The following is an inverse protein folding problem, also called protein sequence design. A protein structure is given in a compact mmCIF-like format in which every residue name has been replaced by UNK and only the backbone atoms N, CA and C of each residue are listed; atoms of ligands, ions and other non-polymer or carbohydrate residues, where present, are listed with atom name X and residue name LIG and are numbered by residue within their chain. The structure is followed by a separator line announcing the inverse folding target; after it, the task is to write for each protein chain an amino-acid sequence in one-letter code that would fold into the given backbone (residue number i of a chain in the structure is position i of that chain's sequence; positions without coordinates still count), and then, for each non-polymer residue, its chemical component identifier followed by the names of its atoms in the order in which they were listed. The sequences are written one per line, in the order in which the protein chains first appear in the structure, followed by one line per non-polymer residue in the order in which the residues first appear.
data_IF_435285611435
#
_entry.id   IF_435285611435
#
_cell.length_a   1.000
_cell.length_b   1.000
_cell.length_c   1.000
_cell.angle_alpha   90.00
_cell.angle_beta   90.00
_cell.angle_gamma   90.00
#
_symmetry.space_group_name_H-M   'P 1'
#
loop_
_entity.id
_entity.type
_entity.pdbx_description
1 polymer ?
#
# COMPACT_ATOMS: atom_id res chain seq x y z
N UNK A 1 5.67 -3.14 -1.84
CA UNK A 1 4.90 -3.59 -0.64
C UNK A 1 4.48 -2.12 -0.10
N UNK A 2 3.52 -2.37 0.95
CA UNK A 2 3.19 -1.09 1.69
C UNK A 2 2.69 -1.84 3.26
N UNK A 3 3.55 -1.30 4.04
CA UNK A 3 2.94 -1.30 5.54
C UNK A 3 2.74 -0.02 6.25
N UNK A 4 1.63 -0.10 7.05
CA UNK A 4 1.17 0.98 7.05
C UNK A 4 0.64 2.28 6.84
N UNK A 5 0.60 1.87 5.08
CA UNK A 5 1.25 2.69 3.64
C UNK A 5 -0.26 4.24 3.68
N UNK A 6 0.41 5.16 3.89
CA UNK A 6 -1.39 5.51 2.58
C UNK A 6 -1.37 5.43 1.39
N UNK A 7 -2.07 5.15 0.72
CA UNK A 7 -2.86 5.35 -0.67
C UNK A 7 -3.58 5.99 -1.59
N UNK A 8 -4.79 6.98 -0.76
CA UNK A 8 -5.23 7.66 -1.33
C UNK A 8 -4.82 8.99 0.07
N UNK A 9 -4.36 10.03 -1.05
CA UNK A 9 -3.65 11.40 -0.12
C UNK A 9 -4.58 12.08 -0.17
N UNK A 10 -5.34 12.65 -0.80
CA UNK A 10 -6.86 13.06 -0.54
C UNK A 10 -7.82 12.95 0.21
N UNK A 11 -7.72 11.72 0.77
CA UNK A 11 -8.53 11.38 1.87
C UNK A 11 -7.79 11.22 3.24
N UNK A 12 -6.71 11.44 3.16
CA UNK A 12 -5.88 11.66 4.22
C UNK A 12 -5.88 13.22 4.88
N UNK A 13 -6.73 13.57 5.74
CA UNK A 13 -7.38 14.96 6.58
C UNK A 13 -6.13 15.65 7.52
N UNK A 14 -5.11 14.96 7.62
CA UNK A 14 -4.44 15.29 8.89
C UNK A 14 -2.72 15.59 8.50
N UNK A 15 -2.35 16.76 8.96
CA UNK A 15 -0.98 16.81 8.65
C UNK A 15 -1.19 17.86 7.28
N UNK A 16 0.33 18.68 7.22
CA UNK A 16 0.87 19.33 5.91
C UNK A 16 1.54 18.48 5.39
N UNK A 17 0.94 17.32 4.37
CA UNK A 17 1.66 16.26 3.85
C UNK A 17 2.26 17.21 2.73
N UNK A 18 3.87 16.72 2.46
CA UNK A 18 5.14 17.29 1.47
C UNK A 18 4.06 17.33 0.06
N UNK A 19 4.05 19.04 0.06
CA UNK A 19 3.55 19.29 -1.36
C UNK A 19 4.66 19.93 -2.22
N UNK A 20 5.04 19.94 -3.34
CA UNK A 20 5.53 20.39 -4.02
C UNK A 20 5.50 22.33 -4.10
N UNK A 21 6.42 23.23 -4.04
CA UNK A 21 6.24 23.89 -4.23
C UNK A 21 6.04 24.67 -5.43
N UNK A 22 4.54 25.86 -5.43
CA UNK A 22 4.15 25.97 -6.01
C UNK A 22 2.96 25.07 -7.12
N UNK A 23 2.67 23.77 -6.26
CA UNK A 23 1.76 23.20 -7.20
C UNK A 23 0.53 23.40 -6.13
N UNK A 24 -0.36 23.09 -6.62
CA UNK A 24 -2.11 23.28 -5.76
C UNK A 24 -1.66 21.43 -5.20
N UNK A 25 -2.05 21.77 -3.53
CA UNK A 25 -2.17 20.92 -2.60
C UNK A 25 -3.04 19.39 -3.14
N UNK A 26 -3.89 19.91 -3.79
CA UNK A 26 -5.11 18.89 -3.98
C UNK A 26 -4.69 18.02 -5.42
N UNK A 27 -4.06 19.01 -6.20
CA UNK A 27 -3.65 18.07 -7.31
C UNK A 27 -2.31 17.41 -7.51
N UNK A 28 -1.58 18.04 -6.05
CA UNK A 28 -0.44 17.34 -5.64
C UNK A 28 -0.55 15.93 -5.26
N UNK A 29 -1.60 16.15 -4.13
CA UNK A 29 -1.77 14.72 -3.93
C UNK A 29 -2.75 13.65 -4.27
N UNK A 30 -3.81 14.02 -4.78
CA UNK A 30 -4.42 12.97 -6.15
C UNK A 30 -2.89 12.51 -6.85
N UNK A 31 -2.05 13.56 -7.62
CA UNK A 31 -1.24 12.95 -8.49
C UNK A 31 -0.42 11.73 -7.78
N UNK A 32 0.03 12.26 -6.56
CA UNK A 32 0.99 11.19 -5.61
C UNK A 32 0.23 10.15 -4.71
N UNK A 33 -1.53 9.81 -5.25
CA UNK A 33 -1.93 8.92 -4.21
C UNK A 33 -1.58 7.72 -5.31
N UNK A 34 -1.41 6.47 -4.73
CA UNK A 34 -1.07 5.16 -5.34
C UNK A 34 -2.66 4.68 -5.79
N UNK A 35 -3.94 4.85 -5.62
CA UNK A 35 -5.01 4.30 -6.00
C UNK A 35 -5.58 4.88 -7.30
N UNK A 36 -4.95 5.96 -7.96
CA UNK A 36 -5.15 6.64 -9.18
C UNK A 36 -3.95 5.63 -10.28
N UNK A 37 -2.85 5.29 -10.03
CA UNK A 37 -2.22 4.49 -10.92
C UNK A 37 -1.91 3.38 -10.84
N UNK A 38 -2.91 2.22 -10.56
CA UNK A 38 -2.94 0.87 -10.82
C UNK A 38 -3.72 0.38 -12.17
N UNK A 39 -2.95 -0.35 -12.26
CA UNK A 39 -3.57 -0.93 -13.50
C UNK A 39 -3.57 -2.63 -13.32
N UNK A 40 -3.61 -3.48 -14.44
CA UNK A 40 -4.02 -4.92 -14.42
C UNK A 40 -2.40 -5.17 -14.38
N UNK A 41 -1.56 -4.24 -15.19
CA UNK A 41 0.13 -4.45 -15.23
C UNK A 41 0.55 -4.27 -14.23
N UNK A 42 0.44 -3.69 -13.18
CA UNK A 42 0.84 -3.21 -12.09
C UNK A 42 1.53 -4.51 -10.99
N UNK A 43 2.81 -4.28 -10.70
CA UNK A 43 3.72 -5.68 -9.78
C UNK A 43 3.01 -5.93 -8.87
N UNK A 44 2.72 -6.89 -8.88
CA UNK A 44 1.91 -7.82 -7.56
C UNK A 44 2.95 -6.30 -5.87
N UNK A 45 1.28 -6.11 -5.39
CA UNK A 45 1.61 -6.02 -4.26
C UNK A 45 0.83 -6.36 -2.67
N UNK A 46 2.02 -6.07 -1.73
CA UNK A 46 1.29 -6.87 -1.12
C UNK A 46 0.85 -5.60 0.25
N UNK A 47 -0.30 -5.38 1.17
CA UNK A 47 -0.34 -4.82 2.09
C UNK A 47 -0.48 -5.17 2.94
N UNK A 48 0.50 -4.52 3.98
CA UNK A 48 0.15 -4.92 5.74
C UNK A 48 -0.38 -4.24 6.30
N UNK A 49 -0.98 -4.21 7.52
CA UNK A 49 -2.33 -3.36 7.77
C UNK A 49 -2.90 -3.70 9.26
N UNK A 50 -3.26 -2.40 10.29
CA UNK A 50 -3.62 -2.90 11.29
C UNK A 50 -5.28 -2.31 10.76
N UNK A 51 -6.57 -2.76 12.26
CA UNK A 51 -7.68 -2.13 12.12
C UNK A 51 -7.49 -0.87 13.49
N UNK A 52 -6.78 -0.80 14.21
CA UNK A 52 -6.66 0.12 15.11
C UNK A 52 -5.28 1.19 14.73
N UNK A 53 -5.41 1.32 14.07
CA UNK A 53 -3.81 2.80 13.33
C UNK A 53 -4.41 3.62 13.44
N UNK A 54 -4.20 4.40 14.32
CA UNK A 54 -4.41 5.69 14.41
C UNK A 54 -3.71 7.04 13.56
N UNK A 55 -2.68 6.05 13.20
CA UNK A 55 -2.01 7.37 12.01
C UNK A 55 -2.65 7.30 10.69
N UNK A 56 -2.42 6.50 10.14
CA UNK A 56 -3.46 6.04 8.85
C UNK A 56 -4.66 5.07 8.60
N UNK A 57 -5.65 5.96 8.49
CA UNK A 57 -7.07 5.03 8.78
C UNK A 57 -7.56 4.11 7.92
N UNK A 58 -8.04 3.06 8.42
CA UNK A 58 -8.46 1.66 7.84
C UNK A 58 -8.76 1.50 6.51
N UNK A 59 -9.90 2.89 6.58
CA UNK A 59 -10.50 3.37 5.24
C UNK A 59 -9.97 3.59 3.97
N UNK A 60 -8.23 3.59 4.16
CA UNK A 60 -7.30 4.21 3.32
C UNK A 60 -6.58 2.89 2.48
N UNK A 61 -6.06 1.66 3.10
CA UNK A 61 -6.15 1.06 2.82
C UNK A 61 -7.16 0.11 1.98
N UNK A 62 -8.20 -0.39 2.28
CA UNK A 62 -9.45 -0.98 2.55
C UNK A 62 -9.60 -0.19 0.62
N UNK A 63 -9.76 1.13 0.43
CA UNK A 63 -9.60 1.91 -0.59
C UNK A 63 -9.00 1.54 -2.46
N UNK A 64 -7.51 1.06 -1.39
CA UNK A 64 -6.82 0.50 -1.70
C UNK A 64 -6.97 -0.37 -2.39
N UNK A 65 -7.42 -1.84 -1.48
CA UNK A 65 -7.52 -3.36 -1.88
C UNK A 65 -8.88 -2.70 -3.32
N UNK A 66 -9.97 -2.04 -2.84
CA UNK A 66 -10.64 -2.18 -3.88
C UNK A 66 -10.18 -1.96 -4.69
N UNK A 67 -9.23 -1.01 -5.13
CA UNK A 67 -8.75 0.01 -6.53
C UNK A 67 -8.09 -1.58 -6.92
N UNK A 68 -7.65 -2.28 -6.34
CA UNK A 68 -6.62 -3.43 -6.81
C UNK A 68 -7.04 -4.67 -7.30
N UNK A 69 -8.59 -5.08 -6.52
CA UNK A 69 -9.31 -5.56 -6.87
C UNK A 69 -10.49 -5.47 -8.71
N UNK A 70 -10.67 -3.90 -8.34
CA UNK A 70 -11.54 -3.48 -9.66
C UNK A 70 -10.58 -3.63 -11.19
N UNK A 71 -8.91 -3.25 -10.78
CA UNK A 71 -8.04 -3.30 -11.73
C UNK A 71 -7.20 -4.90 -12.30
N UNK A 72 -8.09 -5.92 -11.49
CA UNK A 72 -7.44 -7.00 -11.18
C UNK A 72 -6.07 -7.58 -11.18
N UNK A 73 -5.79 -6.86 -10.68
CA UNK A 73 -4.17 -6.52 -10.30
C UNK A 73 -3.75 -7.40 -8.87
N UNK A 74 -2.19 -8.00 -9.28
CA UNK A 74 -2.26 -9.08 -8.28
C UNK A 74 -1.73 -8.36 -6.91
N UNK A 75 -2.19 -9.21 -5.95
CA UNK A 75 -1.95 -8.64 -4.53
C UNK A 75 -2.60 -9.17 -3.22
N UNK A 76 -1.66 -9.21 -2.34
CA UNK A 76 -1.76 -9.75 -0.96
C UNK A 76 -2.07 -8.91 0.09
N UNK A 77 -3.59 -9.45 0.91
CA UNK A 77 -2.91 -8.65 1.86
C UNK A 77 -3.22 -9.61 3.48
N UNK A 78 -2.48 -8.86 4.17
CA UNK A 78 -2.22 -9.04 5.36
C UNK A 78 -3.40 -8.27 6.64
N UNK A 79 -4.20 -8.57 7.30
CA UNK A 79 -4.82 -7.69 8.48
C UNK A 79 -4.50 -8.17 9.58
N UNK A 80 -3.96 -6.99 10.70
CA UNK A 80 -4.00 -7.21 11.79
C UNK A 80 -5.19 -6.60 13.27
N UNK A 81 -5.67 -7.41 13.51
CA UNK A 81 -6.78 -6.59 14.28
C UNK A 81 -5.80 -5.42 15.35
N UNK A 82 -5.35 -5.53 16.01
CA UNK A 82 -4.55 -4.99 17.34
C UNK A 82 -3.15 -4.82 16.90
N UNK A 83 -2.31 -3.88 16.19
CA UNK A 83 -1.25 -3.89 15.90
C UNK A 83 -0.50 -2.10 15.45
N UNK A 84 -1.79 -1.26 15.92
CA UNK A 84 -1.36 0.00 15.40
C UNK A 84 -0.85 0.27 14.34
N UNK A 85 -0.02 1.19 14.13
CA UNK A 85 0.71 1.97 12.99
C UNK A 85 1.62 0.59 12.44
N UNK A 86 0.88 -0.19 12.13
CA UNK A 86 2.43 -1.15 11.83
C UNK A 86 3.97 -1.67 11.73
N UNK A 87 4.97 -1.22 12.90
CA UNK A 87 5.83 -1.59 12.56
C UNK A 87 6.74 -2.89 11.74
N UNK A 88 8.35 -2.74 11.65
CA UNK A 88 8.80 -3.53 11.06
C UNK A 88 9.12 -4.33 12.24
N UNK A 89 8.42 -5.83 12.20
CA UNK A 89 8.85 -7.02 13.51
C UNK A 89 8.88 -8.03 13.08
N UNK A 90 9.45 -9.39 13.86
CA UNK A 90 9.56 -10.51 12.92
C UNK A 90 8.17 -11.50 11.87
N UNK A 91 6.73 -10.90 12.59
CA UNK A 91 5.41 -11.23 11.76
C UNK A 91 5.89 -10.49 10.11
N UNK A 92 6.06 -9.24 10.42
CA UNK A 92 5.97 -8.25 9.09
C UNK A 92 7.15 -8.52 7.92
N UNK A 93 8.34 -9.18 8.62
CA UNK A 93 9.60 -9.70 7.96
C UNK A 93 9.02 -10.94 7.20
N UNK A 94 8.29 -11.96 8.35
CA UNK A 94 8.47 -13.39 7.75
C UNK A 94 7.26 -13.17 6.42
N UNK A 95 6.00 -12.71 6.45
CA UNK A 95 4.99 -12.44 5.59
C UNK A 95 6.11 -11.57 4.13
N UNK A 96 6.87 -10.41 4.61
CA UNK A 96 7.40 -9.86 3.23
C UNK A 96 8.14 -10.66 2.91
N UNK A 97 8.99 -11.76 3.44
CA UNK A 97 9.79 -12.67 2.80
C UNK A 97 8.86 -13.86 1.89
N UNK A 98 8.43 -14.05 2.47
CA UNK A 98 6.68 -15.63 1.77
C UNK A 98 6.31 -14.59 0.85
N UNK A 99 6.30 -13.25 0.46
CA UNK A 99 5.67 -12.64 -0.50
C UNK A 99 6.74 -12.36 -1.43
N UNK A 100 7.98 -11.80 -0.98
CA UNK A 100 8.98 -11.73 -2.30
C UNK A 100 9.53 -13.26 -2.95
N UNK A 101 9.45 -14.81 -2.02
CA UNK A 101 9.83 -15.79 -2.52
C UNK A 101 8.63 -15.99 -3.65
N UNK A 102 7.14 -15.64 -3.24
CA UNK A 102 6.12 -16.13 -4.14
C UNK A 102 6.24 -15.20 -5.42
N UNK A 103 6.88 -14.40 -5.29
CA UNK A 103 6.77 -13.17 -6.52
C UNK A 103 8.51 -12.74 -7.16
N UNK A 104 8.82 -13.63 -7.06
CA UNK A 104 10.74 -13.24 -7.73
C UNK A 104 10.76 -14.14 -8.35
N UNK A 105 11.25 -14.21 -9.61
CA UNK A 105 11.29 -15.12 -10.71
C UNK A 105 12.57 -16.19 -9.85
N UNK A 106 12.32 -16.94 -10.32
CA UNK A 106 13.68 -18.38 -9.98
C UNK A 106 14.79 -18.22 -10.74
N UNK A 107 15.99 -18.06 -10.08
CA UNK A 107 16.94 -17.59 -11.07
C UNK A 107 17.23 -18.98 -11.77
N UNK A 108 17.01 -19.24 -13.10
CA UNK A 108 16.83 -20.05 -13.81
C UNK A 108 15.53 -20.88 -14.89
N UNK A 109 14.74 -20.12 -14.87
CA UNK A 109 13.65 -19.57 -15.94
C UNK A 109 13.77 -18.73 -17.25
N UNK A 110 15.30 -18.71 -17.67
CA UNK A 110 15.03 -18.35 -18.96
C UNK A 110 16.03 -19.18 -19.99
N UNK A 111 15.20 -19.76 -20.76
CA UNK A 111 15.42 -20.72 -21.57
C UNK A 111 15.64 -19.74 -23.08
#
# INVERSE_FOLDING_TARGET
MGVAAGYDLVALDWGALWTPPGVDMAEARAYASPTKHVAKTSKPLQILRSGNDKSVPIGNALTMIEVLQKAEAQHKVHHYPEMGHVGINDEVIARTREFIQENSAKPGAAK
#
